data_IF_374941424676
#
_entry.id   IF_374941424676
#
_cell.length_a   1.000
_cell.length_b   1.000
_cell.length_c   1.000
_cell.angle_alpha   90.00
_cell.angle_beta   90.00
_cell.angle_gamma   90.00
#
_symmetry.space_group_name_H-M   'P 1'
#
loop_
_entity.id
_entity.type
_entity.pdbx_description
1 polymer ?
#
# COMPACT_ATOMS: atom_id res chain seq x y z
N UNK A 1 -9.99 46.71 45.10
CA UNK A 1 -9.40 47.69 44.55
C UNK A 1 -10.26 47.65 43.26
N UNK A 2 -11.11 48.17 42.78
CA UNK A 2 -11.85 48.26 41.35
C UNK A 2 -11.29 49.12 40.16
N UNK A 3 -10.64 48.76 39.29
CA UNK A 3 -10.09 49.52 38.67
C UNK A 3 -11.24 50.53 37.63
N UNK A 4 -11.58 51.51 37.94
CA UNK A 4 -12.50 52.71 37.21
C UNK A 4 -11.43 53.14 35.82
N UNK A 5 -12.05 52.29 34.61
CA UNK A 5 -11.69 52.69 33.85
C UNK A 5 -12.83 54.08 33.48
N UNK A 6 -11.56 55.02 32.79
CA UNK A 6 -12.24 56.19 32.49
C UNK A 6 -12.88 56.34 31.08
N UNK A 7 -13.74 57.10 31.00
CA UNK A 7 -14.02 57.32 29.35
C UNK A 7 -13.19 57.72 28.02
N UNK A 8 -11.75 57.81 28.48
CA UNK A 8 -10.68 58.04 27.85
C UNK A 8 -10.14 56.76 27.22
N UNK A 9 -9.83 55.67 28.32
CA UNK A 9 -9.45 54.40 28.47
C UNK A 9 -10.56 53.92 27.82
N UNK A 10 -11.99 53.68 27.52
CA UNK A 10 -12.68 52.72 26.98
C UNK A 10 -12.58 53.16 25.47
N UNK A 11 -12.80 54.68 25.02
CA UNK A 11 -12.52 55.14 24.14
C UNK A 11 -11.20 54.42 23.10
N UNK A 12 -9.83 54.64 23.72
CA UNK A 12 -8.30 54.20 23.36
C UNK A 12 -8.35 52.47 23.16
N UNK A 13 -9.18 52.02 24.43
CA UNK A 13 -9.94 50.23 23.92
C UNK A 13 -10.54 50.33 22.68
N UNK A 14 -11.88 51.02 22.72
CA UNK A 14 -12.53 50.75 21.71
C UNK A 14 -12.00 50.45 20.11
N UNK A 15 -10.92 51.80 20.15
CA UNK A 15 -10.17 52.47 18.97
C UNK A 15 -9.18 50.99 18.94
N UNK A 16 -8.67 50.83 19.45
CA UNK A 16 -7.15 49.54 19.52
C UNK A 16 -8.24 47.85 19.07
N UNK A 17 -9.28 47.69 19.56
CA UNK A 17 -10.10 46.46 19.16
C UNK A 17 -10.53 46.92 17.54
N UNK A 18 -11.14 48.16 17.04
CA UNK A 18 -11.77 48.55 15.59
C UNK A 18 -10.86 48.12 14.40
N UNK A 19 -9.81 48.54 15.16
CA UNK A 19 -7.87 48.67 14.43
C UNK A 19 -8.03 47.30 14.00
N UNK A 20 -7.75 46.47 15.38
CA UNK A 20 -7.18 45.26 15.10
C UNK A 20 -8.32 44.33 14.72
N UNK A 21 -9.62 44.65 14.29
CA UNK A 21 -10.68 43.84 13.20
C UNK A 21 -10.50 44.51 12.15
N UNK A 22 -10.20 45.96 11.60
CA UNK A 22 -9.86 46.45 10.42
C UNK A 22 -9.09 46.13 9.85
N UNK A 23 -7.65 45.18 10.54
CA UNK A 23 -6.41 45.03 10.10
C UNK A 23 -6.30 43.45 10.48
N UNK A 24 -6.91 42.67 10.67
CA UNK A 24 -7.38 41.07 10.32
C UNK A 24 -7.61 40.88 8.68
N UNK A 25 -6.64 40.08 8.14
CA UNK A 25 -7.24 39.70 6.71
C UNK A 25 -8.98 38.98 7.15
N UNK A 26 -9.16 39.20 6.13
CA UNK A 26 -10.56 39.00 5.83
C UNK A 26 -9.88 37.69 5.07
N UNK A 27 -9.41 36.72 6.00
CA UNK A 27 -9.35 35.12 5.66
C UNK A 27 -10.49 34.93 5.13
N UNK A 28 -10.73 34.41 3.58
CA UNK A 28 -11.92 33.67 3.33
C UNK A 28 -12.26 32.59 4.43
N UNK A 29 -13.14 32.48 5.19
CA UNK A 29 -13.24 30.79 5.19
C UNK A 29 -12.61 29.76 4.26
N UNK A 30 -11.90 29.60 4.43
CA UNK A 30 -11.49 28.06 4.03
C UNK A 30 -12.55 27.40 4.07
N UNK A 31 -13.31 26.97 2.84
CA UNK A 31 -14.59 25.87 3.06
C UNK A 31 -13.37 25.08 2.63
N UNK A 32 -12.87 24.54 4.20
CA UNK A 32 -12.27 22.79 4.62
C UNK A 32 -13.46 22.32 3.98
N UNK A 33 -13.36 22.03 2.29
CA UNK A 33 -13.76 21.07 1.87
C UNK A 33 -12.75 19.90 2.43
N UNK A 34 -13.13 19.20 3.66
CA UNK A 34 -12.80 17.49 4.48
C UNK A 34 -13.06 17.37 2.73
N UNK A 35 -11.64 16.70 2.78
CA UNK A 35 -11.38 16.02 0.92
C UNK A 35 -12.29 14.54 1.65
N UNK A 36 -13.15 14.58 1.19
CA UNK A 36 -13.51 13.15 1.08
C UNK A 36 -12.66 12.27 0.61
N UNK A 37 -12.73 11.11 1.15
CA UNK A 37 -11.91 9.97 1.04
C UNK A 37 -11.66 9.83 -0.73
N UNK A 38 -10.24 9.94 -1.17
CA UNK A 38 -9.93 9.67 -2.13
C UNK A 38 -9.68 8.03 -2.63
N UNK A 39 -9.79 7.79 -3.86
CA UNK A 39 -10.06 6.42 -4.60
C UNK A 39 -8.77 6.64 -5.94
N UNK A 40 -8.21 5.60 -6.31
CA UNK A 40 -7.29 5.40 -7.55
C UNK A 40 -8.06 3.81 -8.33
N UNK A 41 -8.34 4.38 -9.24
CA UNK A 41 -8.42 3.40 -10.70
C UNK A 41 -7.36 2.18 -10.74
N UNK A 42 -7.10 1.02 -10.14
CA UNK A 42 -6.73 0.37 -9.92
C UNK A 42 -6.28 -0.81 -11.28
N UNK A 43 -7.10 -0.71 -12.20
CA UNK A 43 -7.07 -1.12 -13.39
C UNK A 43 -7.22 -0.22 -14.67
N UNK A 44 -7.53 -1.15 -15.47
CA UNK A 44 -7.64 -0.59 -17.10
C UNK A 44 -8.71 0.83 -17.31
N UNK A 45 -9.66 -0.12 -17.38
CA UNK A 45 -10.96 1.00 -16.62
C UNK A 45 -12.03 0.64 -15.79
N UNK A 46 -13.02 0.94 -15.11
CA UNK A 46 -13.96 0.56 -14.67
C UNK A 46 -15.60 1.29 -15.09
N UNK A 47 -16.73 0.64 -14.96
CA UNK A 47 -17.80 1.41 -15.32
C UNK A 47 -18.43 1.81 -14.01
N UNK A 48 -18.98 3.41 -14.24
CA UNK A 48 -19.94 3.63 -13.13
C UNK A 48 -21.74 3.24 -13.60
N UNK A 49 -21.67 3.30 -12.72
CA UNK A 49 -23.40 2.30 -12.42
C UNK A 49 -23.74 3.39 -12.49
N UNK A 50 -25.26 3.62 -12.70
CA UNK A 50 -26.57 4.01 -11.80
C UNK A 50 -26.91 3.63 -10.55
N UNK A 51 -26.78 2.65 -10.21
CA UNK A 51 -26.92 2.16 -8.70
C UNK A 51 -25.95 1.20 -8.71
N UNK A 52 -25.41 1.22 -7.20
CA UNK A 52 -24.40 0.38 -6.63
C UNK A 52 -24.98 -1.37 -6.86
N UNK A 53 -25.34 -1.61 -7.81
CA UNK A 53 -25.29 -3.05 -8.66
C UNK A 53 -25.03 -3.06 -9.87
N UNK A 54 -24.12 -4.33 -10.28
CA UNK A 54 -23.10 -4.49 -11.06
C UNK A 54 -24.43 -4.84 -12.01
N UNK A 55 -25.78 -5.00 -12.14
CA UNK A 55 -26.67 -5.36 -13.57
C UNK A 55 -27.38 -3.81 -13.56
N UNK A 56 -27.36 -2.84 -12.66
CA UNK A 56 -27.44 -1.67 -13.16
C UNK A 56 -26.90 -0.86 -14.38
N UNK A 57 -27.73 0.25 -15.05
CA UNK A 57 -27.44 0.76 -16.31
C UNK A 57 -26.11 1.62 -16.16
N UNK A 58 -24.89 1.09 -17.18
CA UNK A 58 -23.73 2.21 -17.32
C UNK A 58 -24.01 3.36 -17.66
N UNK A 59 -23.29 4.22 -16.74
CA UNK A 59 -23.58 5.72 -17.08
C UNK A 59 -22.16 6.40 -17.22
N UNK A 60 -21.21 5.80 -17.03
CA UNK A 60 -19.85 6.24 -17.62
C UNK A 60 -18.63 5.75 -17.00
N UNK A 61 -17.50 5.78 -17.74
CA UNK A 61 -16.37 4.75 -17.65
C UNK A 61 -15.41 5.69 -16.87
N UNK A 62 -14.08 5.10 -15.76
CA UNK A 62 -13.40 5.68 -15.56
C UNK A 62 -12.08 4.95 -15.62
N UNK A 63 -10.52 5.33 -15.82
CA UNK A 63 -9.73 4.68 -16.12
C UNK A 63 -8.80 4.58 -14.98
N UNK A 64 -7.43 3.90 -15.68
CA UNK A 64 -6.37 3.72 -15.18
C UNK A 64 -6.07 5.25 -14.50
N UNK A 65 -5.66 4.85 -13.43
CA UNK A 65 -4.90 5.65 -11.92
C UNK A 65 -5.65 7.47 -12.31
N UNK A 66 -6.58 7.49 -12.44
CA UNK A 66 -8.21 8.39 -12.30
C UNK A 66 -8.03 8.48 -11.10
N UNK A 67 -8.25 9.52 -10.07
CA UNK A 67 -8.21 10.03 -9.05
C UNK A 67 -10.01 10.38 -8.53
N UNK A 68 -10.83 9.77 -7.94
CA UNK A 68 -12.30 10.19 -7.67
C UNK A 68 -12.17 10.76 -6.16
N UNK A 69 -13.01 11.08 -5.65
CA UNK A 69 -13.80 11.59 -4.66
C UNK A 69 -14.52 10.79 -4.47
N UNK A 70 -14.60 10.02 -3.46
CA UNK A 70 -16.09 9.19 -2.87
C UNK A 70 -16.81 10.00 -1.87
N UNK A 71 -18.29 9.99 -1.95
CA UNK A 71 -18.80 10.76 -1.32
C UNK A 71 -19.48 9.85 -0.65
N UNK A 72 -19.68 8.32 -0.59
CA UNK A 72 -20.32 7.77 0.53
C UNK A 72 -20.05 6.11 -0.32
N UNK A 73 -19.62 5.60 1.13
CA UNK A 73 -19.36 4.13 0.95
C UNK A 73 -20.73 3.40 1.13
N UNK A 74 -21.12 2.51 0.52
CA UNK A 74 -22.48 1.87 0.03
C UNK A 74 -22.23 0.20 -0.01
N UNK A 75 -22.60 -0.40 1.09
CA UNK A 75 -22.96 -1.79 1.19
C UNK A 75 -24.37 -1.95 0.56
N UNK A 76 -24.55 -2.23 -1.06
CA UNK A 76 -25.64 -3.17 -1.35
C UNK A 76 -26.31 -4.24 -1.19
N UNK A 77 -25.29 -5.09 -0.67
CA UNK A 77 -25.74 -6.25 -0.24
C UNK A 77 -25.70 -7.11 -1.74
N UNK A 78 -24.89 -6.65 -2.77
CA UNK A 78 -24.83 -7.05 -4.05
C UNK A 78 -23.36 -6.68 -4.92
N UNK A 79 -22.70 -7.92 -5.32
CA UNK A 79 -22.35 -8.88 -5.54
C UNK A 79 -22.10 -9.74 -4.05
N UNK A 80 -22.35 -10.96 -4.08
CA UNK A 80 -22.82 -11.62 -2.58
C UNK A 80 -21.60 -11.48 -2.24
N UNK A 81 -20.37 -11.31 -2.64
CA UNK A 81 -19.21 -11.06 -2.14
C UNK A 81 -18.37 -9.23 -2.45
N UNK A 82 -17.95 -9.34 -1.78
CA UNK A 82 -17.74 -7.72 -1.53
C UNK A 82 -18.69 -6.73 -1.49
N UNK A 83 -20.02 -6.97 -1.10
CA UNK A 83 -20.81 -5.57 -1.80
C UNK A 83 -20.99 -4.74 -1.61
N UNK A 84 -19.47 -3.87 -1.68
CA UNK A 84 -19.34 -2.59 -1.33
C UNK A 84 -19.28 -1.90 -2.32
N UNK A 85 -19.25 -0.55 -2.77
CA UNK A 85 -20.04 0.37 -3.76
C UNK A 85 -19.15 1.70 -2.89
N UNK A 86 -18.67 2.50 -3.99
CA UNK A 86 -18.70 4.01 -3.90
C UNK A 86 -19.26 4.59 -4.52
N UNK A 87 -20.01 6.01 -3.82
CA UNK A 87 -20.61 6.81 -4.64
C UNK A 87 -19.42 7.85 -5.30
N UNK A 88 -19.83 8.10 -6.44
CA UNK A 88 -18.45 8.76 -6.78
C UNK A 88 -19.45 9.65 -7.90
N UNK A 89 -19.13 10.67 -8.68
CA UNK A 89 -19.38 11.60 -9.70
C UNK A 89 -19.69 10.62 -10.29
N UNK A 90 -21.10 11.07 -10.93
CA UNK A 90 -21.70 10.43 -12.19
C UNK A 90 -22.74 9.36 -11.43
N UNK A 91 -22.11 8.41 -10.65
CA UNK A 91 -22.64 6.94 -9.93
C UNK A 91 -22.33 6.72 -9.22
N UNK A 92 -21.86 5.19 -9.47
CA UNK A 92 -21.17 4.36 -8.10
C UNK A 92 -20.64 3.52 -9.03
N UNK A 93 -19.15 3.23 -8.09
CA UNK A 93 -18.06 2.87 -8.72
C UNK A 93 -18.19 1.24 -7.82
N UNK A 94 -17.62 -0.22 -8.44
CA UNK A 94 -17.79 -0.99 -7.11
C UNK A 94 -15.92 -1.78 -7.05
N UNK A 95 -16.12 -1.07 -5.56
CA UNK A 95 -14.66 -1.00 -4.74
C UNK A 95 -13.64 -2.29 -5.24
N UNK A 96 -13.91 -3.15 -5.66
CA UNK A 96 -12.89 -4.24 -5.83
C UNK A 96 -11.46 -3.55 -6.99
N UNK A 97 -11.84 -2.89 -7.53
CA UNK A 97 -10.43 -2.80 -8.67
C UNK A 97 -10.46 -1.04 -8.23
N UNK A 98 -10.85 -0.79 -7.22
CA UNK A 98 -10.43 0.79 -6.84
C UNK A 98 -9.13 0.72 -5.45
N UNK A 99 -8.29 1.59 -5.15
CA UNK A 99 -7.59 1.57 -4.27
C UNK A 99 -7.81 2.80 -3.40
N UNK A 100 -7.98 2.69 -2.09
CA UNK A 100 -8.26 4.16 -1.08
C UNK A 100 -6.49 4.42 -1.10
N UNK A 101 -6.68 6.35 -1.20
CA UNK A 101 -4.95 6.55 -1.70
C UNK A 101 -5.67 8.44 -0.69
N UNK A 102 -4.41 8.72 -0.43
CA UNK A 102 -4.49 9.90 0.03
C UNK A 102 -3.06 10.82 -0.70
N UNK A 103 -3.03 12.23 -0.64
CA UNK A 103 -1.77 12.80 -1.35
C UNK A 103 -1.39 13.91 0.25
N UNK A 104 -0.23 12.58 0.30
CA UNK A 104 0.82 13.24 1.44
C UNK A 104 2.20 13.47 1.03
N UNK A 105 2.69 14.84 1.27
CA UNK A 105 3.97 15.35 0.59
C UNK A 105 4.78 15.30 2.23
N UNK A 106 5.81 14.93 1.82
CA UNK A 106 6.76 14.74 3.38
C UNK A 106 8.16 15.60 3.01
N UNK A 107 8.76 16.05 4.22
CA UNK A 107 9.64 16.81 4.21
C UNK A 107 11.24 15.50 3.58
N UNK A 108 11.67 15.95 2.69
CA UNK A 108 13.36 15.09 2.32
C UNK A 108 13.90 15.26 3.39
N UNK A 109 14.61 13.56 3.56
CA UNK A 109 15.60 13.88 4.70
C UNK A 109 16.84 13.33 4.38
N UNK A 110 18.00 13.95 4.85
CA UNK A 110 19.18 13.26 4.65
C UNK A 110 20.06 13.13 6.42
N UNK A 111 20.80 12.20 6.29
CA UNK A 111 21.10 11.38 5.49
C UNK A 111 20.34 10.02 4.94
N UNK A 112 20.85 9.25 4.15
CA UNK A 112 20.17 8.27 3.80
C UNK A 112 21.53 7.23 4.23
N UNK A 113 20.67 6.05 5.16
CA UNK A 113 21.84 5.18 5.69
C UNK A 113 22.45 4.70 4.56
N UNK A 114 23.85 4.22 4.14
CA UNK A 114 24.59 3.57 3.57
C UNK A 114 24.29 2.28 2.96
N UNK A 115 23.52 1.57 4.19
CA UNK A 115 22.82 0.22 3.50
C UNK A 115 21.63 0.03 3.40
N UNK A 116 20.65 1.33 2.78
CA UNK A 116 19.77 2.15 2.34
C UNK A 116 18.70 1.96 3.33
N UNK A 117 17.75 2.33 2.77
CA UNK A 117 16.39 3.09 4.10
C UNK A 117 15.27 2.52 3.19
N UNK A 118 14.12 2.09 4.23
CA UNK A 118 13.24 1.80 3.36
C UNK A 118 12.20 3.05 3.47
N UNK A 119 11.53 3.08 2.14
CA UNK A 119 10.20 4.43 2.21
C UNK A 119 9.13 3.62 1.65
N UNK A 120 8.32 4.22 1.96
CA UNK A 120 6.80 3.96 1.47
C UNK A 120 6.21 5.26 0.61
N UNK A 121 5.51 4.84 -0.55
CA UNK A 121 4.79 6.28 -1.15
C UNK A 121 3.56 6.32 -0.79
N UNK A 122 3.59 8.05 -0.03
CA UNK A 122 1.90 8.52 0.35
C UNK A 122 1.16 9.33 -0.28
N UNK A 123 1.64 8.99 -2.07
CA UNK A 123 0.96 9.75 -3.04
C UNK A 123 0.12 8.83 -3.71
N UNK A 124 -1.03 9.19 -4.22
CA UNK A 124 -1.68 7.82 -5.59
C UNK A 124 -0.57 7.10 -5.83
N UNK A 125 -0.29 7.80 -6.83
CA UNK A 125 1.25 7.22 -7.64
C UNK A 125 2.15 8.40 -7.74
N UNK A 126 3.25 7.98 -8.18
CA UNK A 126 4.72 8.64 -8.73
C UNK A 126 4.81 8.18 -9.71
N UNK A 127 5.45 9.18 -10.98
CA UNK A 127 6.19 9.10 -12.07
C UNK A 127 7.87 8.56 -11.53
N UNK A 128 8.61 8.08 -12.17
CA UNK A 128 10.27 7.46 -12.35
C UNK A 128 10.70 8.05 -13.40
N UNK A 129 11.92 8.43 -13.40
CA UNK A 129 12.79 8.42 -14.02
C UNK A 129 14.07 7.30 -13.68
N UNK A 130 14.49 7.42 -14.73
CA UNK A 130 16.21 6.87 -15.12
C UNK A 130 16.79 7.42 -15.67
N UNK A 131 17.90 7.93 -14.85
CA UNK A 131 19.37 8.88 -15.19
C UNK A 131 19.84 7.70 -16.35
N UNK A 132 20.72 8.13 -17.19
CA UNK A 132 22.02 7.43 -18.08
C UNK A 132 22.29 8.69 -18.49
N UNK A 133 23.71 9.13 -17.86
CA UNK A 133 24.26 10.35 -17.83
C UNK A 133 23.58 11.68 -17.66
N UNK A 134 23.48 12.54 -18.45
CA UNK A 134 22.50 13.75 -18.59
C UNK A 134 21.23 13.27 -18.68
N UNK A 135 20.59 12.13 -19.53
CA UNK A 135 19.42 12.23 -19.64
C UNK A 135 18.11 11.68 -18.67
N UNK A 136 17.17 12.42 -18.72
CA UNK A 136 16.23 11.16 -17.65
C UNK A 136 15.24 10.81 -18.83
N UNK A 137 14.69 9.50 -18.59
CA UNK A 137 13.88 8.83 -19.33
C UNK A 137 13.13 8.25 -18.33
N UNK A 138 11.47 8.47 -18.80
CA UNK A 138 10.42 7.70 -17.76
C UNK A 138 10.82 6.21 -17.74
N UNK A 139 10.19 5.84 -17.04
CA UNK A 139 9.73 4.19 -16.58
C UNK A 139 8.48 3.87 -16.42
N UNK A 140 8.56 2.55 -15.21
CA UNK A 140 6.95 2.59 -14.99
C UNK A 140 6.43 3.37 -13.82
N UNK A 141 5.28 3.46 -12.79
CA UNK A 141 4.78 4.57 -12.04
C UNK A 141 4.93 3.58 -10.95
N UNK A 142 5.31 4.43 -9.72
CA UNK A 142 4.97 3.82 -8.37
C UNK A 142 3.68 4.28 -7.74
N UNK A 143 2.98 3.40 -6.90
CA UNK A 143 1.48 3.84 -6.43
C UNK A 143 1.67 3.85 -4.62
N UNK A 144 0.70 4.06 -4.11
CA UNK A 144 0.39 4.43 -2.53
C UNK A 144 0.80 3.10 -2.00
N UNK A 145 1.55 2.93 -0.89
CA UNK A 145 1.73 2.00 0.06
C UNK A 145 2.99 1.09 -0.83
N UNK A 146 3.11 0.99 -1.73
CA UNK A 146 4.58 0.24 -2.48
C UNK A 146 5.72 0.62 -1.54
N UNK A 147 6.44 0.27 -1.46
CA UNK A 147 7.79 -0.32 -0.37
C UNK A 147 8.92 -0.12 -1.17
N UNK A 148 9.77 0.64 -1.03
CA UNK A 148 11.02 0.70 -2.08
C UNK A 148 12.04 0.78 -1.33
N UNK A 149 13.11 0.86 -1.59
CA UNK A 149 14.80 0.91 -0.76
C UNK A 149 15.05 2.39 -1.44
N UNK A 150 15.52 3.22 -0.86
CA UNK A 150 16.10 4.45 -0.82
C UNK A 150 17.52 3.93 -0.73
N UNK A 151 18.74 4.24 -1.54
CA UNK A 151 20.30 4.13 -1.37
C UNK A 151 20.56 5.45 -1.79
N UNK A 152 19.86 7.10 -2.00
CA UNK A 152 20.60 7.96 -2.10
C UNK A 152 19.59 9.70 -2.91
N UNK A 153 20.11 10.33 -2.63
CA UNK A 153 19.19 11.26 -2.61
C UNK A 153 19.66 12.59 -3.67
N UNK A 154 19.29 12.89 -4.63
CA UNK A 154 19.88 13.68 -6.05
C UNK A 154 19.19 14.46 -6.31
N UNK A 155 19.97 15.32 -7.41
CA UNK A 155 19.25 16.60 -7.98
C UNK A 155 17.94 16.00 -9.11
N UNK A 156 16.79 16.33 -9.16
CA UNK A 156 15.92 15.74 -10.22
C UNK A 156 16.09 16.76 -11.78
N UNK A 157 15.58 16.48 -12.69
CA UNK A 157 15.49 17.04 -13.50
C UNK A 157 14.26 18.35 -13.65
N UNK A 158 13.91 18.72 -12.51
CA UNK A 158 13.10 19.79 -12.00
C UNK A 158 13.97 21.04 -11.22
N UNK A 159 15.11 20.37 -10.90
CA UNK A 159 16.22 21.10 -9.69
C UNK A 159 15.71 20.58 -7.94
N UNK A 160 14.47 19.89 -8.18
CA UNK A 160 14.09 19.57 -6.95
C UNK A 160 14.62 17.89 -6.28
N UNK A 161 14.73 17.64 -4.97
CA UNK A 161 15.14 16.64 -4.46
C UNK A 161 14.42 15.24 -4.79
N UNK A 162 15.66 13.96 -5.74
CA UNK A 162 14.59 12.99 -5.93
C UNK A 162 15.58 11.68 -5.32
N UNK A 163 14.85 11.13 -4.49
CA UNK A 163 15.01 10.03 -3.90
C UNK A 163 16.03 8.73 -4.99
N UNK A 164 16.95 8.44 -5.05
CA UNK A 164 17.50 7.32 -5.75
C UNK A 164 17.19 6.04 -5.12
N UNK A 165 16.13 5.26 -6.22
CA UNK A 165 15.85 4.00 -5.61
C UNK A 165 16.27 2.81 -6.06
N UNK A 166 16.70 1.73 -5.47
CA UNK A 166 16.88 0.26 -6.38
C UNK A 166 15.89 -1.04 -5.96
N UNK A 167 16.07 -0.93 -7.49
CA UNK A 167 15.20 -2.27 -7.44
C UNK A 167 16.01 -3.85 -8.02
N UNK A 168 15.51 -4.54 -7.23
CA UNK A 168 15.82 -6.03 -6.84
C UNK A 168 15.92 -6.97 -7.41
N UNK A 169 15.40 -6.76 -8.58
CA UNK A 169 14.71 -7.86 -9.44
C UNK A 169 15.71 -7.09 -10.79
N UNK A 170 15.51 -6.07 -10.84
CA UNK A 170 16.59 -5.84 -12.63
C UNK A 170 17.81 -5.12 -12.07
N UNK A 171 18.53 -5.12 -10.88
CA UNK A 171 19.60 -4.71 -10.35
C UNK A 171 19.69 -3.52 -11.08
N UNK A 172 18.92 -2.31 -10.55
CA UNK A 172 19.03 -1.12 -11.39
C UNK A 172 18.71 -0.24 -10.47
N UNK A 173 19.38 1.22 -10.67
CA UNK A 173 18.70 2.52 -9.83
C UNK A 173 17.76 3.55 -11.17
N UNK A 174 16.53 3.77 -10.02
CA UNK A 174 16.19 4.86 -10.96
C UNK A 174 15.49 5.87 -9.67
N UNK A 175 14.79 7.13 -9.90
CA UNK A 175 14.86 7.86 -9.23
C UNK A 175 13.53 8.55 -9.03
N UNK A 176 12.42 8.76 -7.89
CA UNK A 176 11.79 9.55 -7.80
C UNK A 176 11.17 10.83 -6.98
N UNK A 177 10.41 11.74 -6.90
CA UNK A 177 10.23 13.15 -6.26
C UNK A 177 10.65 12.68 -5.24
N UNK A 178 11.47 13.03 -4.15
CA UNK A 178 11.60 12.61 -2.29
C UNK A 178 10.55 12.87 -1.59
N UNK A 179 9.62 14.22 -2.13
CA UNK A 179 8.50 14.67 -1.15
C UNK A 179 7.38 13.51 -1.50
N UNK A 180 7.58 12.75 -2.42
CA UNK A 180 6.42 11.81 -2.49
C UNK A 180 6.54 10.50 -1.59
N UNK A 181 7.40 10.62 -0.59
CA UNK A 181 8.22 9.39 -0.33
C UNK A 181 7.91 9.35 1.72
N UNK A 182 7.62 8.48 2.61
CA UNK A 182 7.86 8.79 4.13
C UNK A 182 9.08 7.14 4.33
N UNK A 183 10.14 7.92 5.14
CA UNK A 183 10.96 6.85 5.26
C UNK A 183 10.21 6.14 6.20
N UNK A 184 10.38 4.93 6.34
CA UNK A 184 9.79 4.15 7.59
C UNK A 184 10.72 4.12 8.66
N UNK A 185 10.39 3.95 9.78
CA UNK A 185 11.60 4.20 11.33
C UNK A 185 11.58 2.40 11.20
N UNK A 186 12.48 2.56 12.06
CA UNK A 186 13.14 1.47 12.49
C UNK A 186 12.37 0.39 13.53
N UNK A 187 11.77 1.08 14.13
CA UNK A 187 10.31 0.91 14.82
C UNK A 187 8.89 0.20 14.06
N UNK A 188 8.99 0.25 13.27
CA UNK A 188 8.05 0.01 12.37
C UNK A 188 8.45 -1.42 11.77
N UNK A 189 9.81 -1.94 11.96
CA UNK A 189 10.22 -2.97 11.61
C UNK A 189 10.04 -4.00 12.69
N UNK A 190 10.32 -3.72 14.01
CA UNK A 190 10.91 -4.18 15.16
C UNK A 190 9.58 -5.67 15.30
N UNK A 191 10.20 -6.78 15.50
CA UNK A 191 9.53 -7.89 15.68
C UNK A 191 8.21 -7.73 16.53
N UNK A 192 6.98 -8.29 16.42
CA UNK A 192 5.80 -8.45 17.46
C UNK A 192 5.30 -9.58 18.18
N UNK A 193 5.46 -9.19 19.27
CA UNK A 193 5.75 -10.26 20.32
C UNK A 193 7.18 -11.75 20.24
N UNK A 194 8.12 -10.86 20.61
CA UNK A 194 9.41 -11.83 19.99
C UNK A 194 9.86 -12.88 21.40
N UNK A 195 8.87 -12.46 22.32
CA UNK A 195 8.80 -13.24 23.59
C UNK A 195 8.25 -14.85 23.43
N UNK A 196 7.35 -15.08 22.46
CA UNK A 196 6.52 -15.91 21.97
C UNK A 196 7.34 -17.22 21.23
N UNK A 197 7.56 -18.31 21.89
CA UNK A 197 8.26 -19.29 21.11
C UNK A 197 7.63 -19.62 19.89
N UNK A 198 8.48 -19.49 18.73
CA UNK A 198 7.95 -20.54 17.45
C UNK A 198 7.22 -21.49 17.38
N UNK A 199 7.24 -22.33 18.23
CA UNK A 199 6.37 -23.52 18.09
C UNK A 199 4.78 -23.30 18.35
N UNK A 200 4.54 -22.04 18.94
CA UNK A 200 3.62 -21.62 19.85
C UNK A 200 2.42 -20.85 18.56
N UNK A 201 3.26 -20.22 17.93
CA UNK A 201 3.09 -19.74 16.60
C UNK A 201 2.82 -20.09 15.43
N UNK A 202 1.52 -20.04 14.59
CA UNK A 202 0.70 -20.81 13.75
C UNK A 202 -0.27 -19.58 12.66
N UNK A 203 0.00 -19.46 11.25
CA UNK A 203 -0.94 -19.53 10.74
C UNK A 203 -1.76 -20.46 10.04
N UNK A 204 -2.89 -20.01 9.80
CA UNK A 204 -4.19 -20.77 9.17
C UNK A 204 -4.89 -20.16 8.11
N UNK A 205 -4.72 -20.49 7.04
CA UNK A 205 -6.05 -19.91 5.97
C UNK A 205 -6.94 -20.71 5.77
N UNK A 206 -7.56 -20.13 5.43
CA UNK A 206 -8.79 -21.01 5.10
C UNK A 206 -9.32 -20.54 3.57
N UNK A 207 -9.22 -21.08 2.49
CA UNK A 207 -8.95 -20.97 0.81
C UNK A 207 -10.33 -20.88 0.75
N UNK A 208 -11.64 -21.80 1.60
CA UNK A 208 -12.85 -20.99 0.53
C UNK A 208 -13.32 -20.16 1.40
N UNK A 209 -13.09 -19.89 2.91
CA UNK A 209 -14.03 -18.76 3.18
C UNK A 209 -12.48 -17.39 3.07
N UNK A 210 -11.69 -17.46 2.55
CA UNK A 210 -10.80 -16.46 2.51
C UNK A 210 -10.35 -15.59 3.54
N UNK A 211 -10.17 -16.37 4.52
CA UNK A 211 -9.89 -15.73 6.01
C UNK A 211 -7.83 -16.37 6.15
N UNK A 212 -7.54 -15.52 6.74
CA UNK A 212 -6.31 -15.64 7.67
C UNK A 212 -6.40 -15.80 8.70
N UNK A 213 -6.13 -16.56 9.76
CA UNK A 213 -5.90 -16.37 11.27
C UNK A 213 -4.33 -16.81 11.90
N UNK A 214 -3.62 -15.72 12.38
CA UNK A 214 -2.65 -16.03 13.66
C UNK A 214 -2.64 -16.21 14.70
N UNK A 215 -2.43 -17.19 15.56
CA UNK A 215 -2.53 -18.24 16.85
C UNK A 215 -1.38 -17.85 17.60
N UNK A 216 -1.08 -17.30 18.49
CA UNK A 216 -0.25 -17.45 19.63
C UNK A 216 -0.80 -18.49 20.67
N UNK A 217 -0.11 -19.79 21.34
CA UNK A 217 -0.37 -21.19 21.68
C UNK A 217 -1.79 -21.28 20.90
N UNK A 218 -2.98 -21.11 21.87
CA UNK A 218 -4.35 -21.41 20.84
C UNK A 218 -5.44 -20.26 20.91
N UNK A 219 -4.70 -19.19 21.52
CA UNK A 219 -4.93 -17.83 20.99
C UNK A 219 -5.14 -17.11 19.73
N UNK A 220 -6.29 -16.59 19.14
CA UNK A 220 -6.85 -15.98 17.72
C UNK A 220 -5.71 -14.40 18.13
N UNK A 221 -4.75 -13.92 17.84
CA UNK A 221 -3.97 -12.83 17.95
C UNK A 221 -4.36 -12.00 16.97
N UNK A 222 -4.23 -12.50 15.55
CA UNK A 222 -4.89 -11.52 14.48
C UNK A 222 -5.84 -11.99 13.71
N UNK A 223 -6.60 -11.78 12.99
CA UNK A 223 -7.52 -12.50 11.82
C UNK A 223 -7.82 -11.21 10.88
N UNK A 224 -7.92 -11.59 9.39
CA UNK A 224 -8.11 -10.84 8.39
C UNK A 224 -8.80 -11.35 6.86
N UNK A 225 -9.63 -10.97 6.37
CA UNK A 225 -10.07 -11.50 5.12
C UNK A 225 -8.99 -11.19 4.02
N UNK A 226 -8.90 -12.24 3.05
CA UNK A 226 -8.08 -12.18 2.13
C UNK A 226 -8.19 -12.60 0.76
N UNK A 227 -7.36 -12.36 -0.04
CA UNK A 227 -7.72 -12.26 -1.30
C UNK A 227 -6.23 -13.69 -2.15
N UNK A 228 -6.68 -14.94 -2.31
CA UNK A 228 -5.88 -16.28 -2.52
C UNK A 228 -5.73 -16.23 -4.47
N UNK A 229 -5.39 -17.08 -4.98
CA UNK A 229 -5.05 -17.56 -5.95
C UNK A 229 -6.51 -17.81 -6.95
N UNK A 230 -6.25 -17.54 -7.84
CA UNK A 230 -8.19 -17.55 -8.89
C UNK A 230 -8.51 -19.38 -9.05
N UNK A 231 -9.66 -19.53 -8.89
CA UNK A 231 -9.62 -21.18 -8.76
C UNK A 231 -9.76 -21.82 -10.54
N UNK A 232 -9.52 -20.80 -11.61
CA UNK A 232 -9.84 -21.50 -12.95
C UNK A 232 -8.21 -21.41 -12.97
N UNK A 233 -8.13 -22.41 -13.25
CA UNK A 233 -6.35 -22.98 -13.34
C UNK A 233 -6.37 -23.25 -14.88
N UNK A 234 -5.97 -22.16 -15.49
CA UNK A 234 -5.42 -21.99 -16.81
C UNK A 234 -3.98 -21.35 -16.36
N UNK A 235 -3.23 -22.73 -16.46
CA UNK A 235 -1.62 -21.91 -16.39
C UNK A 235 -1.05 -20.78 -17.48
N UNK A 236 -0.64 -19.90 -16.62
CA UNK A 236 0.00 -18.81 -17.26
C UNK A 236 0.82 -19.25 -18.06
N UNK A 237 1.50 -17.94 -18.92
CA UNK A 237 2.37 -18.77 -19.98
C UNK A 237 3.31 -19.38 -19.55
N UNK A 238 4.15 -19.45 -18.20
CA UNK A 238 4.91 -20.05 -17.56
C UNK A 238 4.61 -21.23 -16.94
N UNK A 239 3.23 -22.11 -17.14
CA UNK A 239 2.80 -23.30 -17.06
C UNK A 239 2.83 -23.46 -15.38
N UNK A 240 2.58 -21.98 -14.72
CA UNK A 240 2.31 -22.50 -12.86
C UNK A 240 0.60 -21.78 -13.03
N UNK A 241 -0.06 -22.91 -12.33
CA UNK A 241 -1.78 -22.53 -11.86
C UNK A 241 -2.12 -21.24 -11.20
N UNK A 242 -2.77 -20.72 -11.36
CA UNK A 242 -2.80 -19.60 -10.71
C UNK A 242 -3.72 -19.70 -9.18
N UNK A 243 -3.85 -21.02 -8.75
CA UNK A 243 -4.77 -21.29 -7.95
C UNK A 243 -3.68 -21.79 -6.51
N UNK A 244 -4.12 -21.02 -5.39
CA UNK A 244 -3.06 -21.28 -4.47
C UNK A 244 -3.24 -23.10 -3.55
N UNK A 245 -2.33 -23.38 -3.77
CA UNK A 245 -2.67 -24.88 -3.10
C UNK A 245 -3.02 -24.76 -1.86
N UNK A 246 -3.51 -26.03 -1.16
CA UNK A 246 -3.96 -26.30 0.46
C UNK A 246 -2.59 -27.08 0.23
N UNK A 247 -2.39 -27.34 2.37
CA UNK A 247 -1.28 -28.41 2.45
C UNK A 247 -0.78 -27.55 3.54
N UNK A 248 -0.22 -28.08 4.11
CA UNK A 248 1.44 -27.15 5.55
C UNK A 248 2.31 -26.94 4.55
N UNK A 249 2.41 -25.41 5.16
CA UNK A 249 3.66 -25.01 4.44
C UNK A 249 4.48 -24.07 5.76
N UNK A 250 5.51 -23.32 5.20
CA UNK A 250 6.86 -22.96 6.31
C UNK A 250 6.95 -21.61 5.64
N UNK A 251 7.03 -20.29 6.60
CA UNK A 251 7.47 -19.17 6.18
C UNK A 251 9.05 -19.62 5.91
N UNK A 252 9.26 -18.86 4.96
CA UNK A 252 10.90 -19.12 4.51
C UNK A 252 11.95 -18.00 4.15
N UNK A 253 11.21 -16.58 3.49
CA UNK A 253 11.60 -15.52 3.27
C UNK A 253 11.14 -14.62 3.56
N UNK A 254 11.15 -13.51 3.79
CA UNK A 254 10.47 -12.26 3.98
C UNK A 254 11.52 -10.95 3.35
N UNK A 255 10.92 -10.56 2.68
CA UNK A 255 11.44 -9.09 1.45
C UNK A 255 10.26 -7.98 1.79
N UNK A 256 10.48 -6.79 2.25
CA UNK A 256 10.13 -5.67 2.91
C UNK A 256 9.43 -4.95 1.40
N UNK A 257 10.16 -4.70 0.34
CA UNK A 257 10.02 -4.51 -0.72
C UNK A 257 10.43 -5.72 -1.87
N UNK A 258 9.69 -6.00 -3.02
CA UNK A 258 9.82 -6.90 -4.00
C UNK A 258 9.18 -6.55 -5.38
N UNK A 259 9.82 -6.47 -6.28
CA UNK A 259 9.42 -6.45 -7.56
C UNK A 259 8.97 -7.83 -8.40
N UNK A 260 6.93 -7.46 -8.33
CA UNK A 260 6.59 -8.69 -8.71
C UNK A 260 6.61 -8.31 -10.35
N UNK A 261 6.72 -9.29 -10.99
CA UNK A 261 6.51 -8.76 -12.66
C UNK A 261 7.02 -9.75 -13.25
N UNK A 262 7.12 -9.13 -14.73
CA UNK A 262 7.88 -10.39 -15.68
C UNK A 262 9.44 -9.63 -16.05
N UNK A 263 9.82 -9.00 -14.96
CA UNK A 263 11.30 -7.75 -15.00
C UNK A 263 11.75 -7.19 -16.27
N UNK A 264 10.33 -7.32 -17.49
CA UNK A 264 10.99 -5.82 -18.07
C UNK A 264 11.29 -4.50 -17.45
N UNK A 265 11.83 -3.57 -18.23
CA UNK A 265 12.28 -1.93 -18.28
C UNK A 265 11.57 -1.58 -19.30
N UNK A 266 9.84 -1.65 -18.85
CA UNK A 266 9.17 -0.98 -20.17
C UNK A 266 8.82 0.45 -19.38
N UNK A 267 8.73 1.77 -20.18
CA UNK A 267 7.86 2.67 -20.19
C UNK A 267 6.17 2.40 -19.60
N UNK A 268 6.20 1.50 -20.32
CA UNK A 268 4.66 1.20 -20.42
C UNK A 268 3.70 0.64 -18.99
N UNK A 269 2.59 1.79 -19.35
CA UNK A 269 2.16 2.25 -17.61
C UNK A 269 1.26 0.51 -17.54
N UNK A 270 0.79 0.05 -18.87
CA UNK A 270 0.13 -1.18 -19.02
C UNK A 270 0.97 -2.57 -18.50
N UNK A 271 1.89 -3.07 -18.61
CA UNK A 271 2.86 -4.02 -18.38
C UNK A 271 2.76 -4.09 -17.17
N UNK A 272 2.27 -5.66 -16.65
CA UNK A 272 2.57 -6.22 -15.16
C UNK A 272 3.80 -6.12 -15.00
N UNK A 273 4.42 -4.90 -14.21
CA UNK A 273 5.26 -4.82 -13.40
C UNK A 273 4.71 -3.94 -12.47
N UNK A 274 4.93 -4.74 -10.88
CA UNK A 274 4.78 -4.67 -9.59
C UNK A 274 5.85 -4.18 -8.58
N UNK A 275 6.45 -2.85 -8.86
CA UNK A 275 7.45 -2.35 -8.39
C UNK A 275 6.92 -2.34 -6.98
N UNK A 276 7.89 -2.65 -6.01
CA UNK A 276 7.71 -2.27 -4.41
C UNK A 276 6.34 -2.76 -3.54
N UNK A 277 6.25 -4.60 -4.27
CA UNK A 277 5.34 -5.16 -3.08
C UNK A 277 5.67 -4.97 -2.18
N UNK A 278 4.70 -4.04 -1.14
CA UNK A 278 4.85 -4.25 0.37
C UNK A 278 4.94 -5.57 1.17
N UNK A 279 6.04 -5.82 2.16
CA UNK A 279 5.81 -6.58 2.94
C UNK A 279 6.05 -8.36 2.43
N UNK A 280 6.10 -8.32 1.47
CA UNK A 280 6.21 -9.83 1.12
C UNK A 280 6.72 -10.91 2.09
N UNK A 281 6.15 -11.95 2.09
CA UNK A 281 6.62 -13.16 3.43
C UNK A 281 5.98 -14.22 2.40
N UNK A 282 7.25 -14.91 2.03
CA UNK A 282 7.49 -16.08 1.06
C UNK A 282 7.21 -17.37 2.01
N UNK A 283 6.22 -18.59 1.64
CA UNK A 283 6.14 -19.60 2.22
C UNK A 283 6.38 -20.40 1.20
N UNK A 284 7.01 -21.86 1.54
CA UNK A 284 7.03 -23.36 1.26
C UNK A 284 6.11 -24.24 1.67
N UNK A 285 5.34 -24.93 0.62
CA UNK A 285 5.09 -26.34 0.80
C UNK A 285 5.34 -27.27 1.33
N UNK A 286 5.60 -28.57 2.42
CA UNK A 286 6.50 -29.61 2.70
C UNK A 286 6.38 -30.52 1.39
N UNK A 287 5.15 -30.63 0.46
CA UNK A 287 4.72 -31.76 -0.13
C UNK A 287 4.97 -30.88 -2.14
N UNK A 288 5.60 -29.92 -2.09
CA UNK A 288 5.36 -29.11 -3.32
C UNK A 288 7.05 -28.50 -3.60
N UNK A 289 7.52 -28.36 -4.65
CA UNK A 289 8.59 -27.26 -5.00
C UNK A 289 8.47 -26.00 -4.09
N UNK A 290 9.66 -24.74 -4.50
CA UNK A 290 9.26 -23.62 -4.07
C UNK A 290 8.40 -23.11 -5.55
N UNK A 291 7.46 -22.35 -5.27
CA UNK A 291 6.93 -21.88 -6.26
C UNK A 291 6.65 -20.23 -6.07
N UNK A 292 7.28 -19.53 -4.93
CA UNK A 292 7.20 -18.60 -4.87
C UNK A 292 5.84 -17.84 -4.51
N UNK A 293 5.37 -18.73 -3.52
CA UNK A 293 4.24 -18.21 -3.16
C UNK A 293 3.76 -17.02 -1.70
N UNK A 294 3.38 -16.10 -1.55
CA UNK A 294 3.95 -15.26 -0.51
C UNK A 294 2.49 -14.61 -0.11
N UNK A 295 2.54 -14.31 1.58
CA UNK A 295 1.81 -13.20 1.43
C UNK A 295 1.82 -12.00 1.88
N UNK A 296 1.59 -10.95 0.96
CA UNK A 296 2.18 -9.36 0.63
C UNK A 296 0.80 -8.40 0.25
N UNK A 297 1.73 -7.02 0.83
CA UNK A 297 1.04 -5.90 0.60
C UNK A 297 0.27 -6.11 -0.58
N UNK A 298 -1.24 -5.42 -1.26
CA UNK A 298 -1.61 -5.40 -2.69
C UNK A 298 -2.49 -4.10 -2.69
N UNK A 299 -1.68 -3.16 -3.82
CA UNK A 299 -2.43 -1.72 -3.81
C UNK A 299 -3.00 -1.84 -5.00
N UNK A 300 -3.77 -2.84 -5.64
CA UNK A 300 -4.20 -2.82 -7.28
C UNK A 300 -5.06 -3.46 -7.39
N UNK A 301 -6.01 -4.22 -5.98
CA UNK A 301 -7.34 -4.24 -5.81
C UNK A 301 -7.83 -3.76 -3.98
N UNK A 302 -9.08 -3.96 -4.03
CA UNK A 302 -10.01 -3.96 -2.85
C UNK A 302 -10.75 -4.81 -2.76
N UNK A 303 -11.05 -6.40 -3.34
CA UNK A 303 -11.37 -7.21 -3.17
C UNK A 303 -10.99 -8.39 -2.92
N UNK A 304 -10.83 -7.97 -1.30
CA UNK A 304 -10.22 -9.37 -0.38
C UNK A 304 -12.10 -9.70 -0.11
N UNK A 305 -12.08 -11.19 0.36
CA UNK A 305 -12.92 -11.99 0.81
C UNK A 305 -13.17 -12.91 -0.91
N UNK A 306 -12.69 -12.45 -1.78
CA UNK A 306 -12.27 -13.04 -3.28
C UNK A 306 -10.90 -13.77 -4.24
N UNK A 307 -10.98 -15.04 -4.38
CA UNK A 307 -9.57 -15.11 -5.01
C UNK A 307 -9.99 -14.74 -6.49
N UNK A 308 -8.60 -13.66 -6.19
CA UNK A 308 -8.43 -12.94 -7.21
C UNK A 308 -6.75 -12.68 -8.32
N UNK A 309 -5.51 -13.18 -6.94
CA UNK A 309 -4.53 -13.30 -7.34
C UNK A 309 -3.97 -14.00 -8.38
N UNK A 310 -2.50 -14.12 -8.29
CA UNK A 310 -1.97 -15.28 -9.64
C UNK A 310 -1.49 -16.60 -8.43
N UNK A 311 -1.84 -16.52 -7.17
CA UNK A 311 -1.76 -18.33 -6.20
C UNK A 311 -0.86 -16.98 -5.29
N UNK A 312 -0.40 -15.78 -5.04
CA UNK A 312 0.15 -15.18 -3.65
C UNK A 312 -1.36 -15.33 -2.84
N UNK A 313 -1.38 -14.99 -1.74
CA UNK A 313 -2.28 -14.51 -0.56
C UNK A 313 -2.28 -13.12 -0.46
N UNK A 314 -2.98 -12.33 -1.13
CA UNK A 314 -3.25 -10.97 -1.35
C UNK A 314 -3.78 -10.31 0.06
N UNK A 315 -3.46 -9.51 0.66
CA UNK A 315 -3.49 -8.99 2.36
C UNK A 315 -3.64 -7.14 1.54
N UNK A 316 -4.58 -6.61 2.77
CA UNK A 316 -4.06 -4.73 2.79
C UNK A 316 -2.95 -4.52 3.64
N UNK A 317 -2.09 -3.85 2.30
CA UNK A 317 -0.85 -3.12 2.83
C UNK A 317 -0.60 -3.61 4.83
N UNK A 318 -1.17 -2.46 5.51
CA UNK A 318 -1.14 -2.73 6.47
C UNK A 318 -0.88 -4.21 7.73
N UNK A 319 -1.78 -5.06 6.80
CA UNK A 319 -2.20 -6.21 7.65
C UNK A 319 -0.96 -7.13 7.17
N UNK A 320 -0.50 -7.14 6.02
CA UNK A 320 0.52 -7.34 5.21
C UNK A 320 1.87 -7.20 5.74
N UNK A 321 2.09 -6.20 6.92
CA UNK A 321 3.39 -5.25 7.47
C UNK A 321 2.93 -5.72 9.18
N UNK A 322 2.17 -5.82 9.30
CA UNK A 322 1.35 -6.69 10.55
C UNK A 322 2.32 -8.06 10.96
N UNK A 323 1.74 -8.80 9.86
CA UNK A 323 1.90 -10.31 9.59
C UNK A 323 3.38 -10.77 9.04
N UNK A 324 4.00 -9.72 8.89
CA UNK A 324 5.53 -9.60 8.50
C UNK A 324 6.18 -9.81 9.50
N UNK A 325 5.88 -8.71 10.48
CA UNK A 325 6.56 -8.25 11.51
C UNK A 325 6.18 -9.39 12.37
N UNK A 326 5.36 -10.16 12.18
CA UNK A 326 5.08 -11.12 13.83
C UNK A 326 5.28 -12.53 13.51
N UNK A 327 5.99 -12.83 12.06
CA UNK A 327 5.98 -14.09 11.51
C UNK A 327 7.49 -13.77 11.73
N UNK A 328 8.30 -15.33 11.50
CA UNK A 328 9.49 -15.69 11.69
C UNK A 328 9.77 -16.35 10.26
N UNK A 329 11.38 -16.61 10.17
CA UNK A 329 12.15 -15.68 10.82
C UNK A 329 11.89 -14.07 11.20
N UNK A 330 12.52 -13.34 11.77
CA UNK A 330 12.72 -12.11 12.14
C UNK A 330 13.21 -11.27 11.32
N UNK A 331 12.69 -10.33 10.65
CA UNK A 331 13.39 -9.43 9.91
C UNK A 331 13.42 -7.90 10.35
N UNK A 332 13.34 -7.53 11.35
CA UNK A 332 14.20 -6.59 11.93
C UNK A 332 15.59 -5.19 10.89
N UNK A 333 15.03 -4.12 11.55
CA UNK A 333 16.21 -2.92 10.53
C UNK A 333 17.57 -3.40 9.89
N UNK A 334 18.34 -4.26 11.18
CA UNK A 334 19.60 -4.38 11.03
C UNK A 334 19.35 -5.74 10.49
N UNK A 335 18.65 -6.27 10.12
CA UNK A 335 18.77 -7.76 9.67
C UNK A 335 18.49 -8.09 8.02
N UNK A 336 17.54 -6.91 7.49
CA UNK A 336 17.61 -6.61 6.06
C UNK A 336 18.31 -5.95 5.32
N UNK A 337 19.04 -6.22 4.56
CA UNK A 337 19.82 -5.58 3.47
C UNK A 337 18.62 -5.63 1.81
N UNK A 338 19.20 -4.69 1.27
CA UNK A 338 18.84 -4.77 -0.01
C UNK A 338 19.84 -5.62 -1.22
N UNK A 339 20.58 -6.11 -0.59
CA UNK A 339 21.29 -6.91 -1.33
C UNK A 339 21.45 -8.51 -1.08
N UNK A 340 21.33 -8.23 0.42
CA UNK A 340 20.99 -10.04 0.90
C UNK A 340 19.71 -10.42 0.53
N UNK A 341 19.13 -9.39 0.77
CA UNK A 341 17.31 -9.68 -0.16
C UNK A 341 16.11 -10.20 1.09
N UNK A 342 16.82 -11.31 1.50
CA UNK A 342 16.29 -12.29 2.09
C UNK A 342 17.35 -12.70 3.88
N UNK A 343 16.21 -13.39 4.73
CA UNK A 343 16.03 -14.10 5.78
C UNK A 343 15.60 -15.39 5.34
N UNK A 344 16.35 -16.17 5.34
CA UNK A 344 16.08 -17.81 5.19
C UNK A 344 15.57 -18.33 6.45
N UNK A 345 14.62 -19.24 6.54
CA UNK A 345 14.86 -20.24 7.60
C UNK A 345 13.39 -21.10 7.70
N UNK A 346 13.37 -22.12 9.02
CA UNK A 346 12.30 -22.81 8.70
C UNK A 346 11.29 -21.93 10.06
N UNK A 347 10.69 -20.93 9.14
CA UNK A 347 10.04 -20.21 9.95
C UNK A 347 8.41 -20.42 10.65
N UNK A 348 7.50 -19.38 10.63
CA UNK A 348 6.38 -19.61 11.41
C UNK A 348 5.73 -20.97 10.44
N UNK A 349 4.90 -21.99 11.10
CA UNK A 349 3.93 -23.14 10.61
C UNK A 349 3.14 -22.21 9.70
N UNK A 350 2.55 -22.90 8.37
CA UNK A 350 1.47 -22.36 8.09
C UNK A 350 0.89 -23.34 7.43
N UNK A 351 -1.13 -23.15 7.78
CA UNK A 351 -1.92 -24.26 7.24
C UNK A 351 -2.57 -24.33 6.33
N UNK A 352 -3.04 -24.65 5.15
CA UNK A 352 -4.18 -23.49 4.01
C UNK A 352 -4.92 -25.11 3.80
N UNK A 353 -6.13 -24.44 4.35
CA UNK A 353 -7.14 -26.01 4.05
C UNK A 353 -8.41 -24.88 2.53
N UNK A 354 -8.93 -26.10 2.10
CA UNK A 354 -9.60 -25.81 1.07
C UNK A 354 -11.02 -25.53 1.12
#
# INVERSE_FOLDING_TARGET
MAFKLSRRDFLKLTSASLTGLAFSPYLPAEVEFTQGPLIRVATTQVSIHKRPDDTSAIVGQVYRDQILNVYEEVNSGTPGYNPVWYRVWGGYVHRARMQKVEYIYNQPTLPVRESGQLAEVTVPYTQVLRRTGERWTPLYRLYYTSVHWVVGLDEGPDGQPWYRLFDELLDITYHAPAAHFRFIPDEELTPLSPEVPFEKKRIEVDLKNQILTCYENEQIVFQTIISSGRLNSQPGPNGIPTRTPAGKARVVVKMPSKHMGNGNLAADIEAYELPGVAWSTFFQYEHLPFQGHAFHGTYWHDNFGVPMSSGCINMRTEEAKWLFRWCLPTAAAEEIHPLTLDKKGYGTPVTLTQ
#
